data_IF_182969200446
#
_entry.id   IF_182969200446
#
_cell.length_a   1.000
_cell.length_b   1.000
_cell.length_c   1.000
_cell.angle_alpha   90.00
_cell.angle_beta   90.00
_cell.angle_gamma   90.00
#
_symmetry.space_group_name_H-M   'P 1'
#
loop_
_entity.id
_entity.type
_entity.pdbx_description
1 polymer ?
#
# COMPACT_ATOMS: atom_id res chain seq x y z
N UNK A 1 -15.05 5.09 2.33
CA UNK A 1 -14.18 4.12 3.66
C UNK A 1 -13.04 3.92 3.92
N UNK A 2 -12.25 3.99 5.17
CA UNK A 2 -11.37 4.69 5.22
C UNK A 2 -10.31 3.23 5.68
N UNK A 3 -9.61 2.81 5.48
CA UNK A 3 -8.55 1.67 5.90
C UNK A 3 -6.71 2.50 6.20
N UNK A 4 -6.19 1.72 7.18
CA UNK A 4 -4.91 1.90 7.32
C UNK A 4 -4.52 0.99 7.21
N UNK A 5 -3.42 0.53 5.88
CA UNK A 5 -2.68 -0.36 5.53
C UNK A 5 -1.27 -0.18 5.73
N UNK A 6 -0.59 -1.58 6.55
CA UNK A 6 0.54 -1.43 6.52
C UNK A 6 1.68 -2.99 5.96
N UNK A 7 2.42 -2.17 5.28
CA UNK A 7 2.92 -3.17 4.07
C UNK A 7 4.15 -3.50 4.55
N UNK A 8 4.65 -4.31 4.68
CA UNK A 8 6.14 -4.95 4.49
C UNK A 8 7.01 -5.48 3.25
N UNK A 9 7.85 -4.98 3.24
CA UNK A 9 8.44 -5.30 1.42
C UNK A 9 9.60 -6.48 1.91
N UNK A 10 9.32 -7.80 1.97
CA UNK A 10 10.47 -8.72 1.69
C UNK A 10 11.09 -9.41 0.42
N UNK A 11 11.62 -8.68 -0.50
CA UNK A 11 11.99 -8.58 -1.74
C UNK A 11 13.08 -10.31 -1.59
N UNK A 12 13.07 -11.70 -2.01
CA UNK A 12 14.02 -12.83 -2.08
C UNK A 12 15.37 -12.05 -2.57
N UNK A 13 16.43 -12.21 -1.49
CA UNK A 13 17.62 -11.80 -2.24
C UNK A 13 18.40 -12.52 -3.27
N UNK A 14 18.06 -13.28 -3.91
CA UNK A 14 18.17 -14.06 -5.39
C UNK A 14 17.49 -13.38 -6.09
N UNK A 15 16.86 -12.55 -5.93
CA UNK A 15 15.62 -12.59 -7.39
C UNK A 15 16.50 -11.50 -8.04
N UNK A 16 16.29 -11.71 -9.58
CA UNK A 16 17.01 -10.57 -10.93
C UNK A 16 16.81 -9.79 -10.60
N UNK A 17 18.29 -9.05 -10.92
CA UNK A 17 17.94 -7.64 -10.37
C UNK A 17 17.31 -6.49 -11.72
N UNK A 18 17.08 -7.62 -12.84
CA UNK A 18 16.06 -6.96 -13.99
C UNK A 18 14.67 -7.17 -13.32
N UNK A 19 14.54 -8.05 -13.02
CA UNK A 19 12.96 -8.44 -12.39
C UNK A 19 12.83 -7.80 -11.33
N UNK A 20 13.68 -7.42 -10.38
CA UNK A 20 13.51 -6.73 -9.35
C UNK A 20 13.62 -4.72 -9.35
N UNK A 21 14.03 -4.47 -10.46
CA UNK A 21 13.88 -2.57 -10.96
C UNK A 21 12.81 -2.70 -12.06
N UNK A 22 11.99 -3.64 -12.49
CA UNK A 22 10.81 -3.71 -13.40
C UNK A 22 9.52 -3.86 -12.49
N UNK A 23 9.89 -4.65 -11.34
CA UNK A 23 8.61 -4.66 -10.29
C UNK A 23 8.46 -3.26 -9.48
N UNK A 24 9.70 -2.92 -8.98
CA UNK A 24 9.84 -1.65 -8.08
C UNK A 24 9.34 -0.05 -9.05
N UNK A 25 9.44 -0.09 -10.48
CA UNK A 25 9.57 0.89 -11.18
C UNK A 25 7.79 0.86 -11.51
N UNK A 26 6.71 0.04 -11.22
CA UNK A 26 5.74 -0.86 -11.63
C UNK A 26 5.00 -0.22 -10.57
N UNK A 27 5.39 -0.68 -9.41
CA UNK A 27 4.96 -0.60 -7.78
C UNK A 27 4.35 0.86 -8.01
N UNK A 28 6.09 1.84 -8.27
CA UNK A 28 5.73 3.21 -8.23
C UNK A 28 4.54 4.24 -8.81
N UNK A 29 4.69 3.59 -9.78
CA UNK A 29 3.68 4.32 -11.28
C UNK A 29 2.45 3.97 -10.43
N UNK A 30 1.98 2.66 -9.72
CA UNK A 30 0.62 1.75 -9.53
C UNK A 30 0.34 2.70 -8.29
N UNK A 31 1.40 3.22 -7.26
CA UNK A 31 1.05 3.73 -6.45
C UNK A 31 0.86 5.24 -6.75
N UNK A 32 1.35 5.71 -7.20
CA UNK A 32 1.08 7.02 -7.70
C UNK A 32 0.07 7.26 -8.30
N UNK A 33 -0.36 6.69 -9.37
CA UNK A 33 -1.58 6.64 -10.33
C UNK A 33 -3.01 6.60 -9.48
N UNK A 34 -2.91 6.05 -8.24
CA UNK A 34 -3.83 5.44 -6.87
C UNK A 34 -3.69 6.96 -6.27
N UNK A 35 -2.61 7.39 -5.50
CA UNK A 35 -2.26 8.58 -5.15
C UNK A 35 -3.63 9.81 -6.01
N UNK A 36 -3.19 9.72 -7.24
CA UNK A 36 -3.64 10.90 -8.13
C UNK A 36 -5.15 10.96 -8.21
N UNK A 37 -5.53 9.62 -7.91
CA UNK A 37 -7.08 9.38 -8.18
C UNK A 37 -7.92 9.94 -7.16
N UNK A 38 -6.75 9.68 -5.66
CA UNK A 38 -7.61 10.26 -4.07
C UNK A 38 -7.71 8.80 -3.94
N UNK A 39 -7.72 7.85 -3.75
CA UNK A 39 -8.15 6.55 -3.42
C UNK A 39 -7.02 5.77 -2.51
N UNK A 40 -5.90 6.37 -3.09
CA UNK A 40 -4.77 6.32 -1.92
C UNK A 40 -4.03 7.46 -1.48
N UNK A 41 -4.93 7.73 0.13
CA UNK A 41 -4.53 9.11 0.48
C UNK A 41 -3.46 9.37 0.74
N UNK A 42 -2.80 8.33 1.82
CA UNK A 42 -1.48 8.58 2.22
C UNK A 42 -0.36 7.59 2.06
N UNK A 43 0.71 7.89 2.32
CA UNK A 43 1.94 6.56 1.58
C UNK A 43 3.36 7.56 2.42
N UNK A 44 3.40 6.97 4.08
CA UNK A 44 4.83 7.28 4.56
C UNK A 44 5.87 6.07 4.77
N UNK A 45 6.57 6.01 4.42
CA UNK A 45 7.87 5.31 5.08
C UNK A 45 7.72 5.04 6.59
N UNK A 46 7.60 4.07 6.80
CA UNK A 46 8.15 3.47 8.18
C UNK A 46 9.60 3.26 8.51
N UNK A 47 9.93 4.63 9.47
CA UNK A 47 11.81 5.06 9.38
C UNK A 47 12.15 3.65 9.97
N UNK A 48 13.74 3.66 9.07
CA UNK A 48 14.52 2.75 9.56
C UNK A 48 14.17 1.15 9.20
N UNK A 49 12.87 0.94 8.44
CA UNK A 49 12.23 -0.19 7.46
C UNK A 49 12.26 -0.32 6.00
N UNK A 50 12.27 -1.40 5.69
CA UNK A 50 11.56 -1.50 4.24
C UNK A 50 9.92 -1.71 4.44
N UNK A 51 9.41 -0.73 4.81
CA UNK A 51 8.30 -0.67 5.01
C UNK A 51 7.18 0.58 5.20
N UNK A 52 6.23 0.20 4.86
CA UNK A 52 5.55 1.60 4.49
C UNK A 52 3.83 1.18 5.79
N UNK A 53 3.15 2.39 5.79
CA UNK A 53 2.10 2.81 6.35
C UNK A 53 1.35 3.49 5.34
N UNK A 54 0.20 3.20 4.95
CA UNK A 54 -0.67 3.59 3.62
C UNK A 54 -1.70 3.89 4.66
N UNK A 55 -2.50 5.07 3.93
CA UNK A 55 -4.13 5.67 3.65
C UNK A 55 -4.97 5.10 3.05
N UNK A 56 -5.95 4.41 2.38
CA UNK A 56 -6.66 4.21 1.48
C UNK A 56 -8.08 4.87 1.98
N UNK A 57 -8.84 5.53 0.99
CA UNK A 57 -9.93 6.21 0.93
C UNK A 57 -10.64 5.12 -0.39
N UNK A 58 -11.92 4.20 -0.45
CA UNK A 58 -12.31 3.17 -1.42
C UNK A 58 -13.68 3.24 -0.57
N UNK A 59 -14.52 2.80 -1.72
CA UNK A 59 -16.04 2.46 -1.71
C UNK A 59 -16.20 1.30 -0.62
N UNK A 60 -15.34 0.39 -0.65
CA UNK A 60 -15.76 -0.78 -0.09
C UNK A 60 -14.30 -1.71 0.40
N UNK A 61 -14.84 -2.29 1.25
CA UNK A 61 -13.74 -4.04 1.30
C UNK A 61 -13.16 -4.45 -0.28
N UNK A 62 -14.22 -4.87 -1.32
CA UNK A 62 -13.69 -5.46 -2.45
C UNK A 62 -13.11 -4.70 -3.40
N UNK A 63 -12.95 -3.61 -3.08
CA UNK A 63 -12.28 -2.17 -3.62
C UNK A 63 -10.83 -2.27 -3.62
N UNK A 64 -11.00 -2.16 -2.06
CA UNK A 64 -9.41 -2.73 -0.93
C UNK A 64 -9.04 -3.71 -1.67
N UNK A 65 -9.34 -4.88 -1.33
CA UNK A 65 -8.91 -6.30 -1.91
C UNK A 65 -8.37 -6.02 -3.34
N UNK A 66 -9.21 -5.55 -4.12
CA UNK A 66 -8.68 -5.87 -5.72
C UNK A 66 -7.25 -4.86 -5.90
N UNK A 67 -7.17 -3.29 -5.27
CA UNK A 67 -6.19 -2.63 -5.06
C UNK A 67 -4.71 -3.18 -4.60
N UNK A 68 -5.04 -3.95 -3.68
CA UNK A 68 -3.80 -4.53 -2.82
C UNK A 68 -3.17 -5.85 -3.65
N UNK A 69 -4.05 -6.30 -4.31
CA UNK A 69 -4.26 -7.58 -5.29
C UNK A 69 -3.41 -7.55 -6.50
N UNK A 70 -3.47 -6.12 -6.77
CA UNK A 70 -3.09 -5.04 -8.21
C UNK A 70 -1.39 -5.08 -7.83
N UNK A 71 -1.30 -4.89 -6.46
CA UNK A 71 0.32 -4.11 -6.91
C UNK A 71 1.19 -4.94 -7.06
N UNK A 72 2.17 -4.45 -7.99
CA UNK A 72 2.97 -5.34 -8.29
C UNK A 72 3.72 -6.15 -7.45
N UNK A 73 4.58 -5.44 -6.32
CA UNK A 73 4.95 -6.08 -4.99
C UNK A 73 4.10 -7.16 -4.35
N UNK A 74 2.83 -7.20 -4.63
CA UNK A 74 1.82 -7.88 -3.68
C UNK A 74 2.67 -9.20 -3.32
N UNK A 75 3.43 -10.11 -4.07
CA UNK A 75 3.73 -11.90 -4.00
C UNK A 75 4.65 -11.16 -2.73
N UNK A 76 5.69 -9.97 -2.39
CA UNK A 76 6.65 -9.95 -1.82
C UNK A 76 6.07 -9.28 -0.55
N UNK A 77 5.00 -9.14 -0.20
CA UNK A 77 4.78 -7.90 0.80
C UNK A 77 3.98 -9.03 2.19
N UNK A 78 4.41 -8.35 3.44
CA UNK A 78 3.39 -8.70 4.37
C UNK A 78 2.11 -7.38 5.04
N UNK A 79 1.39 -7.93 4.48
CA UNK A 79 -0.31 -6.68 4.39
C UNK A 79 -0.42 -7.13 6.07
N UNK A 80 -1.04 -5.90 6.32
CA UNK A 80 -2.01 -6.08 7.93
C UNK A 80 -3.00 -4.66 7.32
N UNK A 81 -4.49 -4.87 7.09
CA UNK A 81 -5.57 -3.89 6.99
C UNK A 81 -6.11 -4.01 8.79
N UNK A 82 -6.36 -2.26 8.64
CA UNK A 82 -6.91 -2.34 9.56
C UNK A 82 -8.23 -1.06 9.96
N UNK A 83 -9.44 -1.15 9.19
CA UNK A 83 -10.57 -0.70 9.07
C UNK A 83 -10.49 0.55 10.04
N UNK A 84 -10.59 1.63 9.56
CA UNK A 84 -10.56 2.79 10.48
C UNK A 84 -12.12 3.47 10.20
N UNK A 85 -12.55 3.74 12.06
CA UNK A 85 -14.04 4.60 12.10
C UNK A 85 -13.94 5.98 12.49
N UNK A 86 -14.40 6.81 12.33
CA UNK A 86 -14.03 8.20 13.30
C UNK A 86 -14.46 8.00 15.17
N UNK A 87 -13.54 8.42 15.43
CA UNK A 87 -13.36 8.37 16.78
C UNK A 87 -14.31 9.61 17.69
N UNK A 88 -14.84 9.79 18.50
CA UNK A 88 -15.91 10.52 18.71
C UNK A 88 -15.24 11.67 19.53
N UNK A 89 -13.73 11.69 20.10
CA UNK A 89 -12.96 13.00 19.86
C UNK A 89 -12.09 13.41 19.01
N UNK A 90 -12.52 12.92 17.80
CA UNK A 90 -11.76 13.51 17.05
C UNK A 90 -12.13 15.23 16.59
N UNK A 91 -11.15 15.71 16.18
CA UNK A 91 -11.21 16.98 15.68
C UNK A 91 -11.75 17.16 14.37
N UNK A 92 -11.30 16.08 13.63
CA UNK A 92 -11.36 16.64 12.09
C UNK A 92 -12.05 15.00 11.61
#
# INVERSE_FOLDING_TARGET
MLFAVHMTVNLPPDLDPETRATALAAEKEYAQRLQRGGEWLHLWRCAGQYANLSVFDVADNDRLNEILWGLPLFPYLDITVTPLAQHQSALH
#
